data_IF_762806376976
#
_entry.id   IF_762806376976
#
_cell.length_a   1.000
_cell.length_b   1.000
_cell.length_c   1.000
_cell.angle_alpha   90.00
_cell.angle_beta   90.00
_cell.angle_gamma   90.00
#
_symmetry.space_group_name_H-M   'P 1'
#
loop_
_entity.id
_entity.type
_entity.pdbx_description
1 polymer ?
#
# COMPACT_ATOMS: atom_id res chain seq x y z
N UNK A 1 3.11 -14.95 4.88
CA UNK A 1 3.05 -13.27 4.55
C UNK A 1 1.58 -12.91 4.81
N UNK A 2 1.90 -11.41 4.80
CA UNK A 2 0.72 -10.84 5.15
C UNK A 2 -0.15 -10.85 3.63
N UNK A 3 -1.55 -11.51 3.64
CA UNK A 3 -2.12 -11.54 2.46
C UNK A 3 -3.45 -11.43 2.85
N UNK A 4 -3.92 -10.28 1.95
CA UNK A 4 -5.56 -9.66 1.29
C UNK A 4 -5.91 -10.58 1.61
N UNK A 5 -6.86 -11.18 2.74
CA UNK A 5 -7.69 -12.10 2.78
C UNK A 5 -8.99 -12.02 2.36
N UNK A 6 -9.99 -12.81 1.72
CA UNK A 6 -11.39 -12.17 1.14
C UNK A 6 -12.55 -11.78 2.54
N UNK A 7 -11.80 -11.95 3.63
CA UNK A 7 -12.75 -11.07 4.36
C UNK A 7 -12.26 -9.35 5.06
N UNK A 8 -11.24 -8.97 3.87
CA UNK A 8 -11.04 -7.57 3.76
C UNK A 8 -11.53 -6.89 2.78
N UNK A 9 -11.86 -5.69 3.33
CA UNK A 9 -12.77 -4.53 2.62
C UNK A 9 -11.84 -4.88 0.76
N UNK A 10 -10.80 -4.65 0.85
CA UNK A 10 -9.87 -4.39 -0.31
C UNK A 10 -9.14 -4.93 -0.69
N UNK A 11 -10.18 -6.98 -0.72
CA UNK A 11 -9.94 -8.09 -1.35
C UNK A 11 -10.04 -7.95 -2.59
N UNK A 12 -11.35 -7.16 -2.83
CA UNK A 12 -12.23 -7.40 -4.33
C UNK A 12 -11.06 -6.73 -5.29
N UNK A 13 -10.81 -5.48 -5.16
CA UNK A 13 -10.00 -4.83 -5.54
C UNK A 13 -8.44 -4.81 -5.52
N UNK A 14 -7.54 -5.68 -4.99
CA UNK A 14 -6.60 -6.52 -5.10
C UNK A 14 -6.99 -7.51 -5.89
N UNK A 15 -7.73 -8.07 -5.96
CA UNK A 15 -7.92 -9.25 -6.79
C UNK A 15 -8.30 -9.07 -8.51
N UNK A 16 -8.71 -7.82 -8.62
CA UNK A 16 -8.87 -7.35 -9.98
C UNK A 16 -7.72 -6.67 -10.63
N UNK A 17 -6.45 -5.73 -9.52
CA UNK A 17 -5.51 -5.31 -10.30
C UNK A 17 -4.56 -6.26 -10.04
N UNK A 18 -4.60 -7.36 -9.65
CA UNK A 18 -4.21 -8.68 -9.83
C UNK A 18 -4.04 -9.60 -10.80
N UNK A 19 -5.02 -9.56 -11.37
CA UNK A 19 -5.92 -9.67 -12.67
C UNK A 19 -5.93 -8.83 -13.52
N UNK A 20 -5.35 -7.37 -13.63
CA UNK A 20 -5.12 -6.24 -14.80
C UNK A 20 -3.32 -6.04 -14.57
N UNK A 21 -2.35 -6.91 -13.94
CA UNK A 21 -1.05 -6.81 -13.78
C UNK A 21 -0.43 -8.00 -13.96
N UNK A 22 -1.47 -9.29 -14.48
CA UNK A 22 -1.17 -11.10 -15.01
C UNK A 22 -1.54 -10.47 -16.23
N UNK A 23 -2.35 -9.76 -16.94
CA UNK A 23 -3.08 -9.61 -18.18
C UNK A 23 -1.81 -8.98 -18.47
N UNK A 24 -1.36 -7.79 -18.31
CA UNK A 24 0.07 -6.66 -18.47
C UNK A 24 0.98 -7.31 -18.66
N UNK A 25 1.12 -8.64 -17.61
CA UNK A 25 2.19 -9.05 -17.91
C UNK A 25 2.88 -10.26 -19.36
N UNK A 26 1.80 -10.84 -19.16
CA UNK A 26 1.47 -11.24 -20.55
C UNK A 26 1.40 -11.37 -21.71
N UNK A 27 0.92 -9.93 -22.19
CA UNK A 27 1.25 -9.21 -23.18
C UNK A 27 2.63 -8.62 -23.51
N UNK A 28 3.30 -8.41 -22.43
CA UNK A 28 5.02 -8.34 -22.73
C UNK A 28 5.81 -9.63 -22.73
N UNK A 29 4.73 -11.27 -22.72
CA UNK A 29 5.41 -12.29 -22.69
C UNK A 29 6.51 -12.65 -21.45
N UNK A 30 5.83 -12.15 -20.36
CA UNK A 30 6.30 -12.25 -19.04
C UNK A 30 4.98 -13.25 -17.94
N UNK A 31 5.57 -14.21 -17.35
CA UNK A 31 4.61 -14.64 -16.22
C UNK A 31 4.78 -13.91 -14.64
N UNK A 32 3.72 -14.00 -14.39
CA UNK A 32 3.73 -13.11 -12.83
C UNK A 32 4.50 -13.79 -12.32
N UNK A 33 5.51 -12.88 -11.22
CA UNK A 33 6.62 -13.10 -10.74
C UNK A 33 6.07 -11.91 -9.24
N UNK A 34 7.46 -12.19 -8.55
CA UNK A 34 7.91 -11.46 -7.49
C UNK A 34 7.73 -9.57 -7.53
N UNK A 35 8.19 -8.71 -9.11
CA UNK A 35 7.33 -7.95 -9.18
C UNK A 35 6.18 -7.53 -9.46
N UNK A 36 5.64 -8.54 -10.12
CA UNK A 36 3.74 -8.49 -10.34
C UNK A 36 2.90 -7.94 -8.82
N UNK A 37 3.64 -9.23 -7.62
CA UNK A 37 3.31 -8.94 -6.32
C UNK A 37 2.99 -7.15 -5.87
N UNK A 38 4.07 -7.13 -6.36
CA UNK A 38 5.01 -5.49 -5.69
C UNK A 38 4.24 -4.84 -6.16
N UNK A 39 3.98 -4.89 -7.51
CA UNK A 39 3.04 -3.80 -8.66
C UNK A 39 1.35 -4.13 -7.83
N UNK A 40 1.15 -5.46 -7.66
CA UNK A 40 -0.53 -5.47 -7.30
C UNK A 40 -0.52 -4.84 -5.87
N UNK A 41 0.45 -5.33 -5.22
CA UNK A 41 0.37 -4.38 -3.61
C UNK A 41 -0.09 -2.99 -3.74
N UNK A 42 1.20 -1.99 -4.11
CA UNK A 42 1.52 -0.73 -4.22
C UNK A 42 0.17 -0.21 -5.09
N UNK A 43 -0.47 -0.62 -6.24
CA UNK A 43 -1.27 -0.35 -7.08
C UNK A 43 -2.93 -0.56 -6.01
N UNK A 44 -2.86 -1.69 -5.02
CA UNK A 44 -3.75 -1.65 -4.09
C UNK A 44 -3.83 -0.50 -3.29
N UNK A 45 -3.00 -0.11 -2.74
CA UNK A 45 -2.53 1.27 -1.77
C UNK A 45 -2.70 2.66 -3.01
N UNK A 46 -2.66 2.61 -3.71
CA UNK A 46 -2.62 3.65 -4.91
C UNK A 46 -4.24 3.76 -5.14
N UNK A 47 -4.81 2.98 -5.62
CA UNK A 47 -6.11 2.92 -5.82
C UNK A 47 -6.80 3.55 -4.00
N UNK A 48 -6.73 2.66 -3.38
CA UNK A 48 -8.08 3.16 -2.11
C UNK A 48 -7.19 4.97 -1.66
N UNK A 49 -5.78 5.33 -1.81
CA UNK A 49 -5.60 6.36 -1.44
C UNK A 49 -5.94 7.33 -2.23
N UNK A 50 -6.60 6.98 -3.85
CA UNK A 50 -7.06 7.98 -4.84
C UNK A 50 -8.83 7.82 -4.72
N UNK A 51 -9.08 6.87 -3.58
CA UNK A 51 -10.84 6.75 -3.59
C UNK A 51 -11.47 5.74 -4.64
N UNK A 52 -10.41 5.00 -5.24
CA UNK A 52 -11.43 4.16 -6.41
C UNK A 52 -11.61 3.01 -5.64
N UNK A 53 -13.29 2.66 -6.36
CA UNK A 53 -13.75 2.08 -5.70
C UNK A 53 -13.53 0.45 -6.33
N UNK A 54 -13.14 0.45 -7.41
CA UNK A 54 -12.85 -0.93 -8.23
C UNK A 54 -11.92 -0.47 -9.52
N UNK A 55 -11.31 -1.90 -10.24
CA UNK A 55 -10.27 -1.53 -10.92
C UNK A 55 -10.52 -1.86 -12.41
N UNK A 56 -10.92 -1.52 -13.60
CA UNK A 56 -11.31 -2.13 -14.23
C UNK A 56 -10.41 -2.80 -15.70
N UNK A 57 -9.37 -1.74 -15.40
CA UNK A 57 -7.93 -1.69 -16.47
C UNK A 57 -6.56 -1.47 -14.93
N UNK A 58 -5.51 -2.09 -15.66
CA UNK A 58 -4.16 -1.90 -15.58
C UNK A 58 -3.40 -1.43 -16.57
N UNK A 59 -2.87 -0.41 -16.94
CA UNK A 59 -2.39 0.73 -18.10
C UNK A 59 -1.27 0.73 -18.00
N UNK A 60 0.04 0.63 -18.56
CA UNK A 60 1.02 1.35 -19.17
C UNK A 60 1.11 3.11 -19.72
N UNK A 61 2.29 3.58 -19.73
CA UNK A 61 2.43 4.84 -20.20
C UNK A 61 2.62 4.25 -21.56
N UNK A 62 2.51 5.14 -22.69
CA UNK A 62 3.05 5.36 -23.84
C UNK A 62 4.73 6.06 -23.57
N UNK A 63 5.61 5.31 -24.63
CA UNK A 63 6.59 6.66 -24.67
C UNK A 63 6.24 7.57 -24.88
N UNK A 64 7.18 8.58 -24.70
CA UNK A 64 7.05 10.19 -25.19
C UNK A 64 8.44 10.57 -25.25
N UNK A 65 8.69 11.75 -25.83
CA UNK A 65 9.82 12.63 -26.20
C UNK A 65 10.88 12.41 -24.69
N UNK A 66 10.30 12.61 -23.81
CA UNK A 66 10.84 12.45 -22.53
C UNK A 66 10.33 11.48 -21.81
N UNK A 67 10.40 10.38 -21.78
CA UNK A 67 9.97 8.79 -21.19
C UNK A 67 9.85 8.28 -22.12
N UNK A 68 10.05 6.66 -21.76
CA UNK A 68 10.22 5.62 -22.29
C UNK A 68 8.33 4.73 -22.23
N UNK A 69 8.48 4.35 -22.72
CA UNK A 69 6.84 3.26 -22.60
C UNK A 69 7.25 2.63 -21.07
N UNK A 70 6.09 2.63 -20.40
CA UNK A 70 6.44 1.90 -19.32
C UNK A 70 6.84 2.70 -17.91
N UNK A 71 6.91 4.10 -18.51
CA UNK A 71 7.51 4.98 -16.96
C UNK A 71 6.21 5.18 -16.06
N UNK A 72 5.09 5.19 -16.19
CA UNK A 72 4.64 4.99 -15.64
C UNK A 72 3.15 4.30 -15.74
N UNK A 73 2.62 3.43 -14.54
CA UNK A 73 1.38 2.06 -14.51
C UNK A 73 0.27 3.29 -13.82
N UNK A 74 -0.84 2.70 -14.43
CA UNK A 74 -2.26 3.66 -14.46
C UNK A 74 -3.42 2.32 -13.64
N UNK A 75 -4.22 2.92 -12.61
CA UNK A 75 -5.29 1.75 -12.05
C UNK A 75 -6.70 2.70 -12.92
N UNK A 76 -7.18 2.31 -13.98
CA UNK A 76 -8.47 3.41 -14.13
C UNK A 76 -9.76 2.11 -13.76
N UNK A 77 -10.90 3.10 -13.44
CA UNK A 77 -12.49 2.82 -12.97
C UNK A 77 -13.28 3.19 -14.12
N UNK A 78 -13.96 1.86 -15.05
CA UNK A 78 -14.52 2.58 -15.77
C UNK A 78 -13.84 2.55 -16.74
N UNK A 79 -14.66 2.75 -17.99
CA UNK A 79 -14.70 2.28 -19.72
C UNK A 79 -13.31 3.66 -19.43
N UNK A 80 -12.02 3.97 -20.06
CA UNK A 80 -11.64 4.79 -20.64
C UNK A 80 -11.16 5.47 -21.91
N UNK A 81 -12.44 4.79 -22.22
CA UNK A 81 -12.96 5.76 -23.46
C UNK A 81 -13.94 6.66 -22.77
N UNK A 82 -14.74 6.51 -22.30
CA UNK A 82 -15.94 7.32 -21.16
C UNK A 82 -15.12 8.37 -20.41
N UNK A 83 -14.94 9.41 -20.87
CA UNK A 83 -14.44 10.69 -20.13
C UNK A 83 -14.45 11.00 -18.43
N UNK A 84 -15.79 10.16 -18.13
CA UNK A 84 -15.97 10.39 -16.38
C UNK A 84 -15.25 9.13 -15.93
N UNK A 85 -14.05 8.62 -16.23
CA UNK A 85 -13.29 7.16 -15.79
C UNK A 85 -12.64 7.61 -14.83
N UNK A 86 -12.87 7.04 -13.71
CA UNK A 86 -11.55 7.62 -12.57
C UNK A 86 -10.14 6.77 -12.64
N UNK A 87 -8.76 7.55 -13.00
CA UNK A 87 -8.14 7.24 -13.11
C UNK A 87 -7.03 7.85 -11.22
N UNK A 88 -6.13 6.10 -11.61
CA UNK A 88 -4.71 6.91 -10.55
C UNK A 88 -3.44 6.48 -11.55
N UNK A 89 -2.19 6.90 -10.71
CA UNK A 89 -0.67 6.87 -11.69
C UNK A 89 -0.16 6.81 -10.66
N UNK A 90 1.02 6.08 -11.00
CA UNK A 90 2.69 6.19 -10.35
C UNK A 90 3.31 5.95 -11.08
N UNK A 91 4.64 6.64 -10.74
CA UNK A 91 5.45 5.99 -11.65
C UNK A 91 5.55 3.67 -11.59
N UNK A 92 6.37 3.32 -12.50
CA UNK A 92 6.36 1.96 -12.40
C UNK A 92 7.67 1.45 -11.55
N UNK A 93 8.69 2.33 -11.38
CA UNK A 93 10.09 2.02 -10.75
C UNK A 93 9.58 2.07 -9.32
N UNK A 94 8.76 3.32 -9.27
CA UNK A 94 8.52 3.07 -7.33
C UNK A 94 7.37 1.76 -7.30
N UNK A 95 6.48 1.37 -8.10
CA UNK A 95 5.46 0.02 -7.50
C UNK A 95 6.34 -1.18 -7.79
N UNK A 96 7.16 -1.31 -8.74
CA UNK A 96 7.97 -2.39 -8.51
C UNK A 96 9.36 -2.70 -7.66
N UNK A 97 9.46 -1.51 -6.90
CA UNK A 97 10.67 -1.64 -6.16
C UNK A 97 9.95 -1.64 -4.43
N UNK A 98 8.82 -0.86 -4.16
CA UNK A 98 8.09 -1.02 -3.04
C UNK A 98 7.75 -2.22 -2.37
N UNK A 99 8.57 -2.56 -1.28
CA UNK A 99 8.02 -4.25 -0.54
C UNK A 99 6.67 -4.42 -0.67
N UNK A 100 6.17 -5.77 -0.76
CA UNK A 100 4.60 -6.02 -0.37
C UNK A 100 4.26 -5.81 1.09
N UNK A 101 5.15 -6.37 1.83
CA UNK A 101 4.86 -5.36 3.16
C UNK A 101 4.70 -4.10 3.53
N UNK A 102 5.32 -3.38 2.97
CA UNK A 102 5.24 -2.00 3.54
C UNK A 102 3.82 -1.16 2.49
N UNK A 103 3.50 -2.12 1.19
CA UNK A 103 2.29 -1.48 0.66
C UNK A 103 1.21 -2.34 1.71
N UNK A 104 1.02 -3.65 2.43
CA UNK A 104 0.70 -4.28 3.68
C UNK A 104 0.06 -3.17 4.79
N UNK A 105 1.58 -2.89 4.74
CA UNK A 105 1.13 -2.00 6.16
C UNK A 105 0.44 -0.36 6.22
N UNK A 106 0.21 -0.17 4.43
CA UNK A 106 -0.62 0.69 4.45
C UNK A 106 -1.90 0.53 4.34
N UNK A 107 -2.50 -0.71 3.93
CA UNK A 107 -3.42 -0.90 4.00
C UNK A 107 -4.21 -1.22 5.26
N UNK A 108 -3.45 -1.20 6.41
CA UNK A 108 -3.81 -1.98 7.69
C UNK A 108 -3.31 -3.44 8.07
N UNK A 109 -3.11 -4.02 6.87
CA UNK A 109 -2.79 -5.69 6.71
C UNK A 109 -1.08 -6.00 7.08
N UNK A 110 -0.34 -4.71 7.69
CA UNK A 110 0.59 -5.36 8.58
C UNK A 110 0.70 -5.85 9.77
N UNK A 111 1.49 -6.72 10.15
CA UNK A 111 1.29 -7.60 11.49
C UNK A 111 1.56 -5.98 12.29
N UNK A 112 0.60 -5.65 13.18
CA UNK A 112 0.46 -4.68 14.23
C UNK A 112 1.51 -5.47 15.19
N UNK A 113 3.13 -4.95 14.95
CA UNK A 113 3.70 -4.70 15.89
C UNK A 113 2.93 -3.37 16.51
N UNK A 114 2.18 -4.03 17.60
CA UNK A 114 1.45 -3.79 18.70
C UNK A 114 2.79 -3.13 19.30
N UNK A 115 2.57 -1.52 19.40
CA UNK A 115 3.81 -0.56 19.97
C UNK A 115 3.64 -1.04 21.72
N UNK A 116 3.91 -1.91 22.07
CA UNK A 116 4.19 -2.41 23.55
C UNK A 116 4.67 -1.22 24.30
N UNK A 117 3.73 -0.87 24.64
CA UNK A 117 4.35 0.38 25.69
C UNK A 117 5.62 1.42 25.56
N UNK A 118 5.18 2.64 24.86
CA UNK A 118 5.65 3.79 25.64
C UNK A 118 4.79 4.60 26.52
N UNK A 119 4.99 3.87 27.98
CA UNK A 119 4.46 4.74 28.84
C UNK A 119 5.32 5.70 28.75
N UNK A 120 4.21 7.31 29.23
CA UNK A 120 4.94 8.72 29.22
C UNK A 120 5.85 8.21 31.03
N UNK A 121 6.54 8.12 30.05
CA UNK A 121 8.12 8.60 31.49
C UNK A 121 7.75 9.65 32.95
N UNK A 122 6.82 10.28 32.58
CA UNK A 122 6.25 11.43 33.21
C UNK A 122 5.69 10.60 34.70
N UNK A 123 4.80 9.75 33.83
CA UNK A 123 3.79 9.12 35.35
C UNK A 123 5.38 8.01 36.07
N UNK A 124 5.81 8.00 36.11
CA UNK A 124 6.67 7.28 37.15
C UNK A 124 7.37 8.06 38.06
N UNK A 125 7.86 9.09 37.86
CA UNK A 125 8.62 10.53 38.48
C UNK A 125 7.89 10.96 39.23
N UNK A 126 6.09 11.02 39.10
CA UNK A 126 5.34 11.35 40.20
C UNK A 126 4.80 10.50 41.11
N UNK A 127 5.24 9.47 41.13
CA UNK A 127 5.31 8.06 42.08
C UNK A 127 6.49 7.96 43.05
N UNK A 128 7.54 8.23 42.55
CA UNK A 128 8.84 8.52 42.93
C UNK A 128 8.84 9.50 44.59
N UNK A 129 8.69 10.48 43.41
CA UNK A 129 8.37 12.33 44.57
C UNK A 129 7.43 12.14 45.40
N UNK A 130 6.24 11.34 45.57
CA UNK A 130 5.60 11.59 47.05
C UNK A 130 5.99 9.99 48.09
N UNK A 131 6.55 8.99 47.43
CA UNK A 131 7.07 7.91 48.21
C UNK A 131 8.17 8.57 49.57
N UNK A 132 8.87 9.54 49.15
CA UNK A 132 10.31 9.63 50.07
C UNK A 132 9.50 10.71 51.26
N UNK A 133 9.18 10.31 52.18
CA UNK A 133 8.88 10.98 53.90
C UNK A 133 9.74 10.29 54.45
N UNK A 134 10.79 9.74 54.42
CA UNK A 134 12.10 9.66 55.03
C UNK A 134 12.97 10.23 55.44
N UNK A 135 13.35 11.43 56.00
CA UNK A 135 14.96 11.75 56.38
C UNK A 135 14.50 13.30 56.78
N UNK A 136 14.24 13.52 58.55
CA UNK A 136 14.48 14.31 59.11
C UNK A 136 13.49 14.59 60.44
N UNK A 137 13.41 13.54 60.85
CA UNK A 137 13.68 13.58 62.51
C UNK A 137 15.02 13.43 63.25
N UNK A 138 15.67 14.26 63.78
CA UNK A 138 16.91 13.86 65.06
C UNK A 138 17.03 15.50 64.82
#
# INVERSE_FOLDING_TARGET
MAEITPNHPDYGLNQQIRQGVAALDAQHGRAFDQTSERLTASLTVLAREQGLQQVDHVLVSNATAQHPAGHNIFVVQGDPANPAHLRAMMPTAVAAQTPVEQSMQKLGLGVQQQAVGVVPEQQAREQEQQQNPAHRLG
#
